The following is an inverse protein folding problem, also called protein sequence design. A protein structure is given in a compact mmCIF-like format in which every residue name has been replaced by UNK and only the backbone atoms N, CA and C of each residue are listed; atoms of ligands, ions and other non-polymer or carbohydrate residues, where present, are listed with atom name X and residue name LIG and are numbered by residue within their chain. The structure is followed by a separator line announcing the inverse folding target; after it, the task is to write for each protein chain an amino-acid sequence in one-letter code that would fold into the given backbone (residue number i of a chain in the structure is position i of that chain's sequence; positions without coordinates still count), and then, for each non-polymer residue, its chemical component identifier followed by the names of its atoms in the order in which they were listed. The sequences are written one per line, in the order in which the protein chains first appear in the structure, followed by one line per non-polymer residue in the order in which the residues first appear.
data_IF_905441087736
#
_entry.id   IF_905441087736
#
_cell.length_a   1.000
_cell.length_b   1.000
_cell.length_c   1.000
_cell.angle_alpha   90.00
_cell.angle_beta   90.00
_cell.angle_gamma   90.00
#
_symmetry.space_group_name_H-M   'P 1'
#
loop_
_entity.id
_entity.type
_entity.pdbx_description
1 polymer ?
#
# COMPACT_ATOMS: atom_id res chain seq x y z
N UNK A 1 4.71 -17.10 11.94
CA UNK A 1 3.59 -18.01 11.34
C UNK A 1 4.23 -19.04 10.79
N UNK A 2 3.89 -19.99 10.67
CA UNK A 2 4.96 -21.69 10.72
C UNK A 2 4.65 -21.88 9.03
N UNK A 3 6.23 -21.57 8.74
CA UNK A 3 6.36 -21.96 7.23
C UNK A 3 5.85 -22.59 6.58
N UNK A 4 5.40 -23.92 6.69
CA UNK A 4 4.71 -25.01 6.00
C UNK A 4 3.08 -24.17 5.67
N UNK A 5 2.93 -24.00 6.81
CA UNK A 5 1.36 -23.28 6.65
C UNK A 5 1.31 -22.01 5.68
N UNK A 6 2.22 -21.32 5.84
CA UNK A 6 2.40 -19.83 4.35
C UNK A 6 2.89 -20.62 3.59
N UNK A 7 3.33 -21.50 3.13
CA UNK A 7 3.26 -22.09 1.86
C UNK A 7 2.01 -22.90 1.11
N UNK A 8 1.40 -23.37 2.24
CA UNK A 8 0.21 -23.44 1.73
C UNK A 8 -0.78 -23.02 1.30
N UNK A 9 -0.80 -21.59 1.88
CA UNK A 9 -1.98 -20.13 1.95
C UNK A 9 -1.54 -19.91 0.83
N UNK A 10 -0.04 -19.48 0.29
CA UNK A 10 0.15 -18.91 -0.89
C UNK A 10 0.27 -19.90 -2.14
N UNK A 11 -0.04 -21.10 -2.08
CA UNK A 11 -0.52 -21.99 -2.88
C UNK A 11 -2.22 -21.94 -3.23
N UNK A 12 -2.47 -22.12 -2.11
CA UNK A 12 -4.29 -21.63 -2.07
C UNK A 12 -4.83 -20.29 -2.99
N UNK A 13 -4.03 -19.21 -2.79
CA UNK A 13 -4.26 -18.20 -3.25
C UNK A 13 -3.88 -17.98 -4.66
N UNK A 14 -3.06 -19.08 -5.21
CA UNK A 14 -2.58 -19.07 -6.82
C UNK A 14 -3.41 -19.63 -7.65
N UNK A 15 -3.35 -20.80 -6.67
CA UNK A 15 -4.23 -22.14 -7.29
C UNK A 15 -5.49 -21.45 -8.46
N UNK A 16 -6.26 -20.46 -7.80
CA UNK A 16 -7.87 -19.65 -8.05
C UNK A 16 -7.26 -19.15 -9.14
N UNK A 17 -6.27 -19.14 -9.87
CA UNK A 17 -5.55 -18.15 -10.87
C UNK A 17 -6.52 -19.23 -12.27
N UNK A 18 -6.26 -20.54 -12.03
CA UNK A 18 -6.92 -21.55 -12.75
C UNK A 18 -8.38 -21.83 -12.39
N UNK A 19 -8.58 -21.38 -12.13
CA UNK A 19 -10.71 -21.32 -11.92
C UNK A 19 -10.77 -20.12 -12.81
N UNK A 20 -12.43 -19.88 -12.44
CA UNK A 20 -13.32 -19.22 -13.29
C UNK A 20 -13.25 -17.76 -12.64
N UNK A 21 -12.82 -16.97 -13.31
CA UNK A 21 -12.33 -15.61 -12.64
C UNK A 21 -13.57 -14.80 -11.55
N UNK A 22 -13.49 -14.65 -10.04
CA UNK A 22 -14.55 -14.39 -9.14
C UNK A 22 -14.42 -15.38 -8.06
N UNK A 23 -13.93 -16.60 -8.17
CA UNK A 23 -13.53 -17.51 -7.78
C UNK A 23 -13.08 -16.92 -6.50
N UNK A 24 -13.71 -17.53 -5.20
CA UNK A 24 -12.22 -16.80 -3.74
C UNK A 24 -11.27 -18.46 -3.52
N UNK A 25 -10.31 -17.67 -2.64
CA UNK A 25 -9.28 -18.31 -2.26
C UNK A 25 -10.12 -19.18 -0.81
N UNK A 26 -9.79 -20.61 -0.38
CA UNK A 26 -10.39 -21.36 0.45
C UNK A 26 -9.39 -21.01 1.98
N UNK A 27 -8.95 -19.81 2.52
CA UNK A 27 -8.86 -19.77 3.52
C UNK A 27 -9.40 -19.90 5.10
N UNK A 28 -9.34 -20.04 5.88
CA UNK A 28 -9.85 -19.95 7.04
C UNK A 28 -9.54 -18.51 7.98
N UNK A 29 -10.95 -18.54 8.91
CA UNK A 29 -10.69 -17.08 9.84
C UNK A 29 -9.24 -16.91 10.68
N UNK A 30 -8.63 -18.46 11.12
CA UNK A 30 -7.68 -18.38 12.26
C UNK A 30 -6.15 -17.94 11.14
N UNK A 31 -6.26 -18.52 9.84
CA UNK A 31 -4.98 -18.30 9.20
C UNK A 31 -4.87 -16.57 8.79
N UNK A 32 -5.90 -16.17 8.35
CA UNK A 32 -5.90 -14.92 7.99
C UNK A 32 -5.44 -14.08 8.91
N UNK A 33 -6.29 -14.13 10.42
CA UNK A 33 -5.05 -13.59 11.83
C UNK A 33 -3.97 -14.11 11.93
N UNK A 34 -3.70 -15.01 11.66
CA UNK A 34 -1.75 -15.36 11.82
C UNK A 34 -1.25 -14.56 10.99
N UNK A 35 -1.24 -14.44 9.63
CA UNK A 35 -0.91 -13.92 8.52
C UNK A 35 -1.10 -12.25 8.89
N UNK A 36 -1.80 -11.88 9.32
CA UNK A 36 -1.74 -10.22 10.06
C UNK A 36 -0.79 -10.15 10.94
N UNK A 37 -1.20 -11.32 11.98
CA UNK A 37 -0.05 -11.24 12.99
C UNK A 37 1.55 -10.89 12.47
N UNK A 38 1.71 -12.07 11.66
CA UNK A 38 3.31 -12.05 11.04
C UNK A 38 3.79 -11.19 10.51
N UNK A 39 2.87 -10.54 9.59
CA UNK A 39 3.33 -9.47 9.03
C UNK A 39 3.55 -7.90 9.34
N UNK A 40 2.09 -7.98 10.63
CA UNK A 40 2.48 -7.00 11.54
C UNK A 40 3.40 -6.83 12.55
N UNK A 41 4.78 -8.13 12.45
CA UNK A 41 5.61 -7.79 13.27
C UNK A 41 6.67 -6.92 12.33
N UNK A 42 6.78 -7.89 11.43
CA UNK A 42 7.14 -7.53 10.28
C UNK A 42 7.59 -6.13 10.08
N UNK A 43 6.20 -5.18 10.09
CA UNK A 43 6.08 -4.00 9.46
C UNK A 43 6.54 -3.03 10.78
N UNK A 44 6.46 -3.57 11.62
CA UNK A 44 6.68 -3.23 13.30
C UNK A 44 8.43 -2.64 13.33
N UNK A 45 9.06 -3.73 12.88
CA UNK A 45 10.72 -3.94 12.96
C UNK A 45 11.26 -3.17 11.88
N UNK A 46 10.46 -3.13 10.69
CA UNK A 46 10.91 -2.21 9.50
C UNK A 46 10.60 -0.70 9.79
N UNK A 47 11.55 0.13 9.58
CA UNK A 47 11.58 1.51 9.79
C UNK A 47 9.76 2.34 8.65
N UNK A 48 9.60 3.31 8.94
CA UNK A 48 8.21 4.16 8.24
C UNK A 48 8.62 4.60 6.83
N UNK A 49 9.75 5.02 6.76
CA UNK A 49 10.65 5.15 5.28
C UNK A 49 11.55 4.33 5.32
N UNK A 50 11.18 3.44 3.87
CA UNK A 50 11.71 2.41 4.19
C UNK A 50 12.91 2.58 3.11
N UNK A 51 14.41 2.00 3.69
CA UNK A 51 15.50 2.19 2.53
C UNK A 51 15.49 1.16 1.47
N UNK A 52 15.63 1.26 0.25
CA UNK A 52 15.46 -0.09 -0.78
C UNK A 52 16.66 0.55 -1.75
N UNK A 53 16.81 -0.93 -2.56
CA UNK A 53 17.81 -0.97 -3.56
C UNK A 53 17.39 -1.25 -5.10
N UNK A 54 17.89 -0.73 -6.09
CA UNK A 54 17.24 -1.41 -7.46
C UNK A 54 18.13 -3.13 -7.79
N UNK A 55 17.83 -3.15 -8.24
CA UNK A 55 16.21 -3.98 -9.17
C UNK A 55 14.64 -3.96 -8.24
N UNK A 56 14.07 -3.28 -8.63
CA UNK A 56 12.63 -3.45 -8.20
C UNK A 56 11.79 -2.69 -8.62
N UNK A 57 10.36 -3.43 -8.85
CA UNK A 57 9.46 -2.77 -9.56
C UNK A 57 8.48 -2.07 -8.87
N UNK A 58 7.66 -0.81 -8.80
CA UNK A 58 6.79 -0.44 -8.12
C UNK A 58 5.38 -0.42 -8.62
N UNK A 59 4.53 -0.80 -7.80
CA UNK A 59 3.22 -0.97 -8.37
C UNK A 59 2.02 0.24 -7.31
N UNK A 60 1.20 0.32 -8.16
CA UNK A 60 -0.11 1.71 -7.28
C UNK A 60 -0.80 0.52 -7.12
N UNK A 61 -1.69 1.18 -7.36
CA UNK A 61 -3.55 1.06 -6.66
C UNK A 61 -3.82 -0.65 -7.35
N UNK A 62 -4.44 -1.49 -6.42
CA UNK A 62 -4.97 -2.65 -6.64
C UNK A 62 -6.40 -2.66 -6.41
N UNK A 63 -6.77 -1.89 -5.53
CA UNK A 63 -8.43 -2.00 -4.93
C UNK A 63 -9.06 -3.13 -5.44
N UNK A 64 -8.93 -4.70 -4.61
CA UNK A 64 -9.04 -5.91 -4.68
C UNK A 64 -9.33 -6.73 -6.24
N UNK A 65 -8.84 -6.24 -6.82
CA UNK A 65 -8.64 -6.74 -8.22
C UNK A 65 -7.56 -7.98 -8.53
N UNK A 66 -8.07 -8.85 -7.85
CA UNK A 66 -7.31 -9.52 -7.52
C UNK A 66 -7.00 -10.59 -8.75
N UNK A 67 -7.42 -10.90 -9.92
CA UNK A 67 -6.72 -11.31 -11.35
C UNK A 67 -5.98 -10.23 -11.99
N UNK A 68 -6.11 -8.85 -11.74
CA UNK A 68 -5.44 -8.69 -12.45
C UNK A 68 -4.05 -8.37 -12.05
N UNK A 69 -3.90 -8.05 -10.24
CA UNK A 69 -2.70 -8.21 -9.88
C UNK A 69 -1.87 -10.16 -9.58
N UNK A 70 -2.87 -10.82 -10.28
CA UNK A 70 -2.13 -12.10 -10.35
C UNK A 70 -1.46 -11.66 -12.02
N UNK A 71 -1.92 -11.02 -12.83
CA UNK A 71 -1.33 -10.89 -14.35
C UNK A 71 -0.54 -10.31 -14.21
N UNK A 72 -0.37 -8.82 -13.12
CA UNK A 72 0.98 -8.39 -13.15
C UNK A 72 1.73 -9.31 -12.73
N UNK A 73 1.51 -10.24 -12.09
CA UNK A 73 2.65 -11.19 -11.37
C UNK A 73 3.55 -11.93 -12.33
N UNK A 74 2.63 -12.61 -13.87
CA UNK A 74 2.68 -12.87 -14.42
C UNK A 74 3.44 -12.22 -15.19
N UNK A 75 3.48 -10.71 -15.88
CA UNK A 75 3.97 -10.22 -16.62
C UNK A 75 5.18 -9.59 -15.69
N UNK A 76 5.33 -9.66 -14.51
CA UNK A 76 7.09 -8.95 -13.56
C UNK A 76 7.65 -10.21 -12.86
N UNK A 77 7.16 -11.26 -12.94
CA UNK A 77 7.53 -12.43 -12.17
C UNK A 77 7.37 -12.38 -10.67
N UNK A 78 7.08 -13.48 -10.56
CA UNK A 78 7.08 -13.82 -9.21
C UNK A 78 7.71 -14.10 -8.26
N UNK A 79 6.66 -13.33 -6.96
CA UNK A 79 8.51 -13.11 -5.62
C UNK A 79 8.83 -14.74 -5.42
N UNK A 80 10.16 -14.70 -5.18
CA UNK A 80 11.46 -13.65 -4.85
C UNK A 80 11.86 -13.77 -6.72
N UNK A 81 11.73 -14.15 -7.61
CA UNK A 81 12.26 -13.56 -9.12
C UNK A 81 12.38 -11.88 -9.13
N UNK A 82 11.59 -10.93 -8.93
CA UNK A 82 11.44 -9.72 -8.79
C UNK A 82 11.13 -9.71 -7.21
N UNK A 83 11.85 -7.86 -6.59
CA UNK A 83 11.87 -7.33 -5.40
C UNK A 83 10.25 -6.40 -5.99
N UNK A 84 9.30 -6.50 -5.02
CA UNK A 84 8.62 -5.89 -5.51
C UNK A 84 8.07 -4.65 -4.57
N UNK A 85 7.82 -3.13 -4.53
CA UNK A 85 7.11 -2.07 -3.67
C UNK A 85 5.79 -1.97 -4.49
N UNK A 86 4.49 -1.85 -3.73
CA UNK A 86 3.67 -1.47 -3.75
C UNK A 86 3.44 0.07 -3.12
N UNK A 87 2.67 1.00 -3.83
CA UNK A 87 2.61 2.06 -3.03
C UNK A 87 0.90 1.97 -2.14
N UNK A 88 0.15 0.93 -2.68
CA UNK A 88 -0.96 1.67 -1.36
C UNK A 88 -1.98 0.78 -1.94
N UNK A 89 -3.55 1.27 -1.35
CA UNK A 89 -4.72 1.14 -2.02
C UNK A 89 -4.86 -0.54 -2.54
N UNK A 90 -4.62 -1.29 -1.70
CA UNK A 90 -5.10 -3.08 -1.74
C UNK A 90 -6.61 -3.50 -1.70
N UNK A 91 -7.31 -2.31 -0.72
CA UNK A 91 -8.67 -2.81 -0.66
C UNK A 91 -9.48 -2.22 -1.46
N UNK A 92 -10.76 -2.54 -1.14
CA UNK A 92 -11.89 -1.54 -1.33
C UNK A 92 -12.53 -1.35 -3.12
N UNK A 93 -13.57 -1.14 -3.38
CA UNK A 93 -13.72 -1.01 -5.07
C UNK A 93 -14.04 -1.85 -5.66
N UNK A 94 -12.92 -2.83 -5.38
CA UNK A 94 -13.26 -4.47 -6.46
C UNK A 94 -13.68 -5.42 -5.00
N UNK A 95 -13.74 -6.44 -5.97
CA UNK A 95 -14.09 -7.66 -5.66
C UNK A 95 -13.64 -8.54 -4.32
N UNK A 96 -12.55 -8.89 -4.49
CA UNK A 96 -11.66 -9.79 -3.84
C UNK A 96 -10.70 -9.24 -3.09
N UNK A 97 -10.82 -8.33 -2.36
CA UNK A 97 -9.96 -7.12 -1.58
C UNK A 97 -9.22 -8.29 -0.90
N UNK A 98 -9.68 -9.44 -0.29
CA UNK A 98 -9.50 -10.17 0.85
C UNK A 98 -8.09 -11.21 0.12
N UNK A 99 -8.65 -11.77 -1.07
CA UNK A 99 -7.41 -12.35 -1.67
C UNK A 99 -6.45 -11.49 -2.05
N UNK A 100 -6.40 -10.25 -2.20
CA UNK A 100 -5.53 -9.53 -2.92
C UNK A 100 -4.70 -9.08 -2.02
N UNK A 101 -5.28 -8.24 -0.45
CA UNK A 101 -4.36 -8.58 0.79
C UNK A 101 -3.89 -9.38 1.23
N UNK A 102 -4.51 -10.54 1.41
CA UNK A 102 -3.96 -12.09 2.07
C UNK A 102 -2.61 -12.30 1.35
N UNK A 103 -2.88 -12.08 -0.63
CA UNK A 103 -1.27 -12.55 -1.14
C UNK A 103 -0.20 -11.53 -0.95
N UNK A 104 -0.62 -10.23 -0.65
CA UNK A 104 0.45 -9.37 -0.55
C UNK A 104 1.20 -9.69 0.93
N UNK A 105 0.46 -9.80 2.04
CA UNK A 105 0.79 -9.90 3.28
C UNK A 105 1.78 -11.18 3.26
N UNK A 106 0.95 -12.41 2.62
CA UNK A 106 1.70 -13.52 2.87
C UNK A 106 3.16 -13.37 1.86
N UNK A 107 3.46 -12.89 0.58
CA UNK A 107 4.65 -12.57 0.19
C UNK A 107 5.69 -11.80 1.07
N UNK A 108 4.82 -10.66 2.11
CA UNK A 108 5.46 -10.00 2.90
C UNK A 108 6.25 -10.63 3.79
N UNK A 109 5.74 -11.86 4.42
CA UNK A 109 6.15 -12.62 5.74
C UNK A 109 6.72 -13.64 5.07
N UNK A 110 6.70 -13.87 3.77
CA UNK A 110 7.50 -15.11 3.08
C UNK A 110 9.04 -14.71 2.67
N UNK A 111 9.02 -13.39 2.16
CA UNK A 111 10.46 -12.37 1.49
C UNK A 111 10.03 -10.98 2.46
N UNK A 112 10.53 -10.74 3.47
CA UNK A 112 10.39 -9.47 4.28
C UNK A 112 11.24 -8.48 3.33
N UNK A 113 12.11 -8.96 2.66
CA UNK A 113 14.06 -8.08 2.31
C UNK A 113 13.36 -7.76 0.85
N UNK A 114 12.52 -8.61 0.10
CA UNK A 114 12.42 -8.27 -0.93
C UNK A 114 10.78 -7.93 -1.25
N UNK A 115 9.88 -7.99 -0.90
CA UNK A 115 8.76 -7.32 -0.83
C UNK A 115 8.17 -6.41 -0.09
N UNK A 116 7.92 -5.26 -0.34
CA UNK A 116 7.59 -4.36 0.11
C UNK A 116 6.09 -3.61 -0.11
N UNK A 117 5.63 -3.18 0.97
CA UNK A 117 3.93 -2.68 1.22
C UNK A 117 3.80 -1.57 1.67
N UNK A 118 3.63 -0.39 1.31
CA UNK A 118 3.25 0.71 1.65
C UNK A 118 1.89 1.19 1.98
N UNK A 119 1.38 2.17 2.83
CA UNK A 119 -0.03 2.62 3.57
C UNK A 119 -0.88 3.34 2.18
N UNK A 120 -1.50 2.98 1.89
CA UNK A 120 -2.51 3.64 1.40
C UNK A 120 -3.81 4.37 2.05
N UNK A 121 -4.42 5.20 1.21
CA UNK A 121 -5.57 5.98 2.11
C UNK A 121 -6.62 4.95 2.39
N UNK A 122 -6.67 4.07 1.91
CA UNK A 122 -7.80 2.73 1.46
C UNK A 122 -7.53 2.11 3.15
N UNK A 123 -5.82 1.77 3.81
CA UNK A 123 -5.36 0.90 4.82
C UNK A 123 -5.75 1.62 5.82
N UNK A 124 -7.22 2.56 5.79
CA UNK A 124 -7.71 3.39 7.02
C UNK A 124 -8.96 3.01 7.12
N UNK A 125 -9.59 2.85 8.96
CA UNK A 125 -10.46 2.18 8.71
C UNK A 125 -11.94 2.91 8.51
N UNK A 126 -11.53 4.30 8.83
CA UNK A 126 -12.47 5.16 8.52
C UNK A 126 -12.94 5.40 7.08
N UNK A 127 -11.95 4.98 6.27
CA UNK A 127 -12.34 4.94 4.55
C UNK A 127 -12.61 3.16 4.46
N UNK A 128 -11.74 1.81 4.63
CA UNK A 128 -12.44 1.09 3.82
C UNK A 128 -13.81 0.66 4.86
N UNK A 129 -14.49 1.20 6.16
CA UNK A 129 -15.80 0.70 6.62
C UNK A 129 -16.56 1.36 5.49
N UNK A 130 -16.54 2.17 4.45
CA UNK A 130 -17.23 2.50 3.43
C UNK A 130 -17.58 1.81 1.81
N UNK A 131 -16.35 1.77 1.45
CA UNK A 131 -16.05 1.66 0.49
C UNK A 131 -15.89 0.08 -0.27
N UNK A 132 -15.94 -0.85 1.16
CA UNK A 132 -16.37 -2.14 0.30
C UNK A 132 -15.58 -3.34 1.54
N UNK A 133 -14.04 -2.88 1.58
CA UNK A 133 -13.47 -4.16 2.43
C UNK A 133 -13.90 -4.62 3.68
N UNK A 134 -14.47 -3.47 4.96
CA UNK A 134 -15.30 -4.01 5.91
C UNK A 134 -16.94 -5.13 5.64
N UNK A 135 -17.87 -4.55 4.70
CA UNK A 135 -18.87 -5.52 4.16
C UNK A 135 -18.22 -6.71 3.53
N UNK A 136 -17.19 -6.79 2.79
CA UNK A 136 -16.37 -8.41 2.48
C UNK A 136 -15.99 -8.88 3.73
N UNK A 137 -15.19 -7.87 4.98
CA UNK A 137 -15.11 -9.22 5.67
C UNK A 137 -16.13 -9.51 6.52
N UNK A 138 -16.83 -8.89 6.71
CA UNK A 138 -18.18 -8.78 7.46
C UNK A 138 -19.22 -10.39 7.02
N UNK A 139 -19.50 -10.34 5.47
CA UNK A 139 -20.05 -11.25 4.86
C UNK A 139 -19.16 -12.58 4.37
N UNK A 140 -17.92 -12.80 4.54
CA UNK A 140 -17.20 -13.65 4.62
C UNK A 140 -16.85 -14.18 5.88
N UNK A 141 -16.79 -13.59 6.55
CA UNK A 141 -15.96 -13.79 7.95
C UNK A 141 -16.70 -13.60 9.13
N UNK A 142 -15.90 -11.82 9.81
CA UNK A 142 -16.55 -11.41 10.68
C UNK A 142 -15.94 -9.89 11.06
N UNK A 143 -16.75 -8.99 11.50
CA UNK A 143 -16.19 -7.67 12.03
C UNK A 143 -14.92 -7.58 13.22
N UNK A 144 -14.74 -8.87 13.72
CA UNK A 144 -13.47 -8.97 14.11
C UNK A 144 -12.33 -9.25 13.51
N UNK A 145 -12.43 -10.16 12.29
CA UNK A 145 -11.48 -10.13 11.52
C UNK A 145 -11.16 -8.62 10.64
N UNK A 146 -12.30 -7.76 10.14
CA UNK A 146 -11.94 -6.84 10.10
C UNK A 146 -10.80 -5.41 10.84
N UNK A 147 -10.98 -6.16 11.98
CA UNK A 147 -10.52 -5.27 12.79
C UNK A 147 -9.15 -5.66 13.55
N UNK A 148 -8.97 -6.96 13.12
CA UNK A 148 -7.16 -7.58 12.46
C UNK A 148 -6.55 -7.26 11.68
N UNK A 149 -7.40 -6.85 10.47
CA UNK A 149 -6.32 -6.05 9.35
C UNK A 149 -6.29 -4.40 9.77
N UNK A 150 -7.63 -3.73 10.22
CA UNK A 150 -6.97 -2.70 10.84
C UNK A 150 -5.69 -2.63 11.77
N UNK A 151 -5.77 -3.29 12.65
CA UNK A 151 -4.69 -3.18 13.49
C UNK A 151 -3.31 -3.49 12.78
N UNK A 152 -3.36 -4.28 11.43
CA UNK A 152 -1.99 -4.73 10.61
C UNK A 152 -2.36 -3.09 10.09
N UNK A 153 -3.01 -2.59 9.30
CA UNK A 153 -2.84 -1.36 8.27
C UNK A 153 -2.06 -0.28 9.12
N UNK A 154 -2.88 -0.31 10.32
CA UNK A 154 -2.11 0.79 11.25
C UNK A 154 -0.48 0.77 11.47
N UNK A 155 0.19 -0.37 10.92
CA UNK A 155 1.41 -0.65 11.31
C UNK A 155 1.83 -0.85 9.91
N UNK A 156 1.56 -0.47 8.75
CA UNK A 156 2.07 -0.17 7.29
C UNK A 156 3.47 0.48 7.63
N UNK A 157 4.10 0.76 6.66
CA UNK A 157 5.59 1.75 6.19
C UNK A 157 4.90 2.82 5.61
N UNK A 158 4.63 4.15 6.05
CA UNK A 158 4.30 4.64 4.71
C UNK A 158 5.02 5.24 3.63
N UNK A 159 6.56 5.56 3.13
CA UNK A 159 7.38 6.47 2.29
C UNK A 159 8.32 5.08 2.40
N UNK A 160 8.78 5.36 0.88
CA UNK A 160 10.23 4.81 0.98
C UNK A 160 11.28 5.58 -0.20
N UNK A 161 12.55 5.32 -0.07
CA UNK A 161 13.59 5.89 -0.87
C UNK A 161 14.23 5.20 -1.25
N UNK A 162 14.52 4.58 -2.78
CA UNK A 162 14.85 3.47 -3.55
C UNK A 162 16.51 4.59 -4.35
N UNK A 163 17.38 4.15 -3.72
CA UNK A 163 18.60 4.16 -4.07
C UNK A 163 19.20 5.61 -3.77
N UNK A 164 18.50 6.03 -2.78
CA UNK A 164 18.43 7.66 -2.32
C UNK A 164 18.03 8.40 -3.27
N UNK A 165 17.55 8.37 -4.03
CA UNK A 165 16.81 8.76 -5.38
C UNK A 165 15.46 9.07 -5.62
N UNK A 166 14.84 8.05 -5.54
CA UNK A 166 13.62 8.40 -5.80
C UNK A 166 12.57 8.21 -4.58
N UNK A 167 11.85 8.95 -4.06
CA UNK A 167 10.93 9.07 -2.90
C UNK A 167 9.69 8.45 -3.24
N UNK A 168 8.76 7.12 -2.75
CA UNK A 168 8.07 6.85 -3.13
C UNK A 168 6.87 7.33 -1.72
N UNK A 169 5.30 7.06 -2.28
CA UNK A 169 4.20 7.00 -1.16
C UNK A 169 3.26 7.03 -1.77
N UNK A 170 2.00 6.71 -1.03
CA UNK A 170 0.96 6.73 -1.86
C UNK A 170 0.34 8.29 -2.37
N UNK A 171 0.17 9.28 -1.50
CA UNK A 171 -0.41 10.33 -1.97
C UNK A 171 0.42 11.33 -2.38
N UNK A 172 1.10 12.07 -1.52
CA UNK A 172 2.21 13.04 -2.15
C UNK A 172 2.82 13.96 -0.92
N UNK A 173 3.44 14.88 -1.65
CA UNK A 173 4.29 16.38 -0.61
C UNK A 173 3.42 16.75 0.19
N UNK A 174 3.82 17.00 1.24
CA UNK A 174 3.38 17.64 2.61
C UNK A 174 4.24 19.13 3.02
N UNK A 175 2.96 20.12 3.15
CA UNK A 175 3.57 21.34 3.60
C UNK A 175 4.35 21.47 4.95
N UNK A 176 4.00 20.00 6.06
CA UNK A 176 4.88 19.73 6.73
C UNK A 176 5.91 18.99 6.53
N UNK A 177 6.42 18.17 5.60
CA UNK A 177 7.13 17.64 5.31
C UNK A 177 8.58 18.08 4.86
N UNK A 178 9.51 18.68 5.80
CA UNK A 178 10.77 19.71 5.54
C UNK A 178 11.99 18.87 5.71
N UNK A 179 11.70 17.77 6.30
CA UNK A 179 12.88 16.79 6.54
C UNK A 179 12.39 15.23 6.34
N UNK A 180 13.21 14.09 5.51
CA UNK A 180 13.10 12.63 5.54
C UNK A 180 13.01 12.33 6.62
N UNK A 181 13.66 12.78 7.70
CA UNK A 181 13.43 12.15 9.05
C UNK A 181 11.70 12.28 9.50
N UNK A 182 11.30 13.42 9.48
CA UNK A 182 10.17 13.44 10.46
C UNK A 182 9.06 12.08 9.49
N UNK A 183 9.40 11.72 8.69
CA UNK A 183 8.90 10.59 8.42
C UNK A 183 9.21 9.22 9.32
N UNK A 184 10.52 9.46 9.45
CA UNK A 184 11.00 8.32 10.38
C UNK A 184 10.39 8.10 11.87
N UNK A 185 10.05 9.17 11.74
CA UNK A 185 9.39 9.88 13.82
C UNK A 185 7.95 9.38 13.49
N UNK A 186 7.40 9.48 12.62
CA UNK A 186 5.64 8.75 12.92
C UNK A 186 5.59 7.75 13.52
N UNK A 187 4.62 7.42 14.47
CA UNK A 187 4.34 6.60 15.45
C UNK A 187 3.48 5.23 15.14
N UNK A 188 3.97 4.28 14.85
CA UNK A 188 3.17 3.01 14.97
C UNK A 188 2.87 2.12 16.29
N UNK A 189 1.80 1.14 16.26
CA UNK A 189 0.53 1.62 15.43
C UNK A 189 -0.47 3.05 15.58
N UNK A 190 -0.48 3.40 14.52
CA UNK A 190 -1.59 4.69 14.22
C UNK A 190 -2.65 4.65 13.54
N UNK A 191 -4.07 5.61 13.63
CA UNK A 191 -4.67 5.95 12.56
C UNK A 191 -4.14 6.69 11.96
N UNK A 192 -4.85 7.00 10.57
CA UNK A 192 -4.62 8.48 9.58
C UNK A 192 -5.66 9.17 9.85
N UNK A 193 -4.52 10.27 10.62
CA UNK A 193 -5.68 11.78 11.19
C UNK A 193 -5.96 12.42 9.89
N UNK A 194 -7.18 13.34 10.49
CA UNK A 194 -7.77 14.41 8.71
C UNK A 194 -7.02 15.13 8.53
N UNK A 195 -6.10 15.62 9.37
CA UNK A 195 -4.62 16.84 8.88
C UNK A 195 -3.57 16.10 8.77
N UNK A 196 -2.25 16.77 8.15
CA UNK A 196 -0.97 16.69 9.17
C UNK A 196 -0.68 16.13 8.01
N UNK A 197 1.08 15.75 8.68
CA UNK A 197 1.83 14.92 7.81
C UNK A 197 1.61 13.81 7.34
N UNK A 198 1.34 12.66 8.28
CA UNK A 198 0.47 11.30 8.08
C UNK A 198 -0.49 11.25 6.92
N UNK A 199 -1.42 12.55 7.13
CA UNK A 199 -2.78 12.48 6.23
C UNK A 199 -2.02 12.60 5.13
N UNK A 200 -1.46 14.07 4.89
CA UNK A 200 -0.95 14.75 3.57
C UNK A 200 0.04 13.34 2.89
N UNK A 201 0.96 12.80 3.06
CA UNK A 201 1.34 11.42 2.76
C UNK A 201 0.62 10.46 2.19
N UNK A 202 -0.70 10.34 2.68
CA UNK A 202 -1.47 9.26 1.87
C UNK A 202 -2.83 10.00 0.91
N UNK A 203 -3.20 11.47 1.21
CA UNK A 203 -3.90 11.99 0.72
C UNK A 203 -3.64 13.00 -0.19
N UNK A 204 -2.47 14.12 -0.35
CA UNK A 204 -2.35 14.97 -1.75
C UNK A 204 -2.39 14.53 -2.80
N UNK A 205 -2.41 15.54 -3.73
CA UNK A 205 -2.42 15.19 -5.03
C UNK A 205 -1.47 16.38 -5.95
N UNK A 206 -1.12 15.88 -6.71
CA UNK A 206 -0.20 17.31 -7.47
C UNK A 206 -0.89 17.60 -8.72
N UNK A 207 -1.10 19.08 -8.63
CA UNK A 207 -1.83 19.71 -9.64
C UNK A 207 -0.97 20.60 -10.45
N UNK A 208 -1.35 21.07 -11.57
CA UNK A 208 -0.43 22.00 -12.61
C UNK A 208 -1.46 23.15 -12.67
N UNK A 209 -2.26 23.52 -11.92
CA UNK A 209 -2.98 24.67 -11.78
C UNK A 209 -2.37 25.10 -10.76
N UNK A 210 -2.05 24.76 -9.83
CA UNK A 210 -1.49 24.86 -8.38
C UNK A 210 -0.12 25.77 -8.86
N UNK A 211 -0.55 26.64 -8.28
CA UNK A 211 1.19 27.50 -7.96
C UNK A 211 1.69 26.92 -6.36
N UNK A 212 2.74 26.71 -5.66
CA UNK A 212 2.91 26.42 -4.13
C UNK A 212 1.14 25.56 -4.06
N UNK A 213 1.17 25.68 -2.78
CA UNK A 213 -0.13 25.10 -2.05
C UNK A 213 -1.82 25.02 -2.47
N UNK A 214 -2.30 24.55 -2.61
CA UNK A 214 -3.70 24.45 -2.65
C UNK A 214 -4.87 23.53 -2.10
N UNK A 215 -5.95 23.79 -2.03
CA UNK A 215 -6.99 22.98 -1.10
C UNK A 215 -7.03 21.91 -2.21
N UNK A 216 -7.58 20.56 -1.20
CA UNK A 216 -7.93 19.41 -2.47
C UNK A 216 -9.26 19.47 -2.43
N UNK A 217 -9.77 19.29 -3.78
CA UNK A 217 -11.44 19.19 -4.11
C UNK A 217 -11.64 17.79 -3.34
N UNK A 218 -11.06 16.50 -3.16
CA UNK A 218 -11.29 15.84 -2.43
C UNK A 218 -11.47 16.06 -0.82
N UNK A 219 -11.15 17.33 -0.03
CA UNK A 219 -11.84 17.66 0.95
C UNK A 219 -11.18 17.39 2.22
N UNK A 220 -10.05 16.95 2.20
CA UNK A 220 -8.94 16.24 2.68
C UNK A 220 -7.65 16.61 1.97
N UNK A 221 -6.47 16.95 2.99
CA UNK A 221 -5.03 17.54 2.72
C UNK A 221 -5.21 18.14 1.72
N UNK A 222 -3.91 18.35 0.82
CA UNK A 222 -3.61 19.61 -0.09
C UNK A 222 -3.42 19.50 -1.50
N UNK A 223 -3.59 19.94 -2.94
CA UNK A 223 -2.78 20.17 -4.01
C UNK A 223 -1.32 20.57 -4.14
N UNK A 224 -0.80 20.68 -4.77
CA UNK A 224 0.75 20.72 -5.03
C UNK A 224 1.30 20.91 -6.05
N UNK A 225 2.11 22.20 -6.35
CA UNK A 225 2.08 22.43 -7.84
C UNK A 225 3.44 22.09 -8.47
N UNK A 226 3.82 22.28 -9.60
CA UNK A 226 5.19 21.81 -9.88
C UNK A 226 6.34 22.42 -9.54
N UNK A 227 6.47 24.01 -9.21
CA UNK A 227 7.42 24.14 -7.73
C UNK A 227 7.57 23.79 -7.17
N UNK A 228 6.50 23.27 -6.04
CA UNK A 228 6.91 22.34 -4.59
C UNK A 228 7.13 20.85 -5.12
N UNK A 229 7.18 20.15 -6.05
CA UNK A 229 7.94 19.14 -6.40
C UNK A 229 9.52 19.68 -6.91
N UNK A 230 9.43 21.04 -7.71
CA UNK A 230 11.53 20.65 -7.69
C UNK A 230 12.03 21.72 -6.56
N UNK A 231 11.14 22.57 -5.80
CA UNK A 231 11.90 22.84 -4.64
C UNK A 231 11.97 21.34 -3.35
N UNK A 232 11.70 20.52 -3.20
CA UNK A 232 11.30 18.97 -3.06
C UNK A 232 12.84 18.55 -3.39
N UNK A 233 12.72 18.30 -4.86
CA UNK A 233 13.72 17.15 -5.41
C UNK A 233 15.06 17.62 -5.04
N UNK A 234 15.27 19.15 -5.30
CA UNK A 234 16.75 19.91 -5.24
C UNK A 234 17.15 20.01 -3.79
N UNK A 235 15.99 20.74 -2.83
CA UNK A 235 16.16 20.51 -1.24
C UNK A 235 17.20 19.05 -0.58
N UNK A 236 16.57 18.47 -1.48
CA UNK A 236 16.86 16.51 -0.22
C UNK A 236 17.54 15.91 -1.91
N UNK A 237 18.22 16.51 -2.76
CA UNK A 237 19.27 15.47 -3.36
C UNK A 237 18.36 14.65 -4.40
N UNK A 238 16.86 14.75 -4.87
CA UNK A 238 16.34 13.68 -5.36
C UNK A 238 16.01 13.81 -6.45
N UNK A 239 15.87 12.62 -7.35
CA UNK A 239 15.67 12.50 -8.94
C UNK A 239 14.15 12.87 -8.94
N UNK A 240 13.49 11.81 -8.51
CA UNK A 240 11.89 11.34 -8.63
C UNK A 240 11.03 11.69 -7.28
N UNK A 241 9.43 11.57 -7.52
CA UNK A 241 8.68 11.34 -6.49
C UNK A 241 7.77 10.06 -7.37
N UNK A 242 7.91 8.92 -6.87
CA UNK A 242 6.77 7.89 -7.79
C UNK A 242 5.76 7.87 -6.13
N UNK A 243 4.34 7.78 -7.21
CA UNK A 243 3.40 8.00 -6.02
C UNK A 243 1.97 7.36 -6.78
N UNK A 244 0.76 7.00 -6.39
CA UNK A 244 0.15 5.76 -6.56
C UNK A 244 -1.51 7.05 -6.93
N UNK A 245 -2.47 6.90 -6.33
CA UNK A 245 -3.88 7.18 -5.72
C UNK A 245 -4.85 8.06 -6.87
N UNK A 246 -3.87 8.72 -7.85
CA UNK A 246 -4.86 8.91 -9.27
C UNK A 246 -5.17 7.90 -10.54
N UNK A 247 -6.00 7.66 -10.75
CA UNK A 247 -6.55 6.92 -12.01
C UNK A 247 -5.90 8.17 -12.94
N UNK A 248 -5.02 7.13 -13.77
CA UNK A 248 -4.50 8.04 -15.13
C UNK A 248 -4.83 6.76 -16.67
N UNK A 249 -5.30 7.77 -17.33
CA UNK A 249 -5.54 7.55 -18.75
C UNK A 249 -3.92 7.55 -19.44
N UNK A 250 -3.52 6.70 -19.93
CA UNK A 250 -2.31 6.34 -21.05
C UNK A 250 -3.24 6.00 -22.24
N UNK A 251 -3.05 7.23 -22.91
CA UNK A 251 -3.06 7.47 -24.29
C UNK A 251 -2.08 7.12 -24.79
N UNK A 252 -2.31 5.76 -25.45
CA UNK A 252 -1.41 5.32 -26.27
C UNK A 252 -0.96 6.31 -27.43
N UNK A 253 0.14 6.52 -27.63
CA UNK A 253 1.20 7.40 -28.42
C UNK A 253 1.14 6.22 -29.47
#
# INVERSE_FOLDING_TARGET
MDPVLLDDVIRRLLEVKNLKPGKNAQLSESEIKQLCAAAKEIFLQQPNLLELEAPIKICGDVHGQYSDLLRLFDYGGYPPQANYLFLGDYVDRGKQSLETICLLLAYKVKYPENFFLLRGNHECASVNRIYGFYDECKRRFSVKLWKTFTDCFNCLPVSALIDEKILCMHGGLSPELNKLEQILNLNRPTDVPDTGLLCDLLWSDPSNEATGWAINDRGVSFTFGPDKVSEFLEKHDLDLICRAHQVVVFLKM
#
